data_IF_706780673712
#
_entry.id   IF_706780673712
#
_cell.length_a   1.000
_cell.length_b   1.000
_cell.length_c   1.000
_cell.angle_alpha   90.00
_cell.angle_beta   90.00
_cell.angle_gamma   90.00
#
_symmetry.space_group_name_H-M   'P 1'
#
loop_
_entity.id
_entity.type
_entity.pdbx_description
1 polymer ?
#
# COMPACT_ATOMS: atom_id res chain seq x y z
N UNK A 1 0.51 8.78 4.71
CA UNK A 1 0.51 9.71 3.62
C UNK A 1 -0.08 10.96 4.06
N UNK A 2 -0.07 12.18 4.11
CA UNK A 2 -0.97 13.19 4.20
C UNK A 2 -1.71 13.81 2.81
N UNK A 3 -3.23 13.91 2.92
CA UNK A 3 -3.98 13.83 2.06
C UNK A 3 -4.74 15.07 2.62
N UNK A 4 -4.86 16.24 1.33
CA UNK A 4 -5.25 17.43 1.79
C UNK A 4 -6.17 17.54 1.56
N UNK A 5 -7.31 16.61 0.13
CA UNK A 5 -8.66 16.45 0.39
C UNK A 5 -8.94 16.37 1.57
N UNK A 6 -8.99 15.23 2.38
CA UNK A 6 -9.62 14.99 3.32
C UNK A 6 -8.69 15.90 4.71
N UNK A 7 -7.62 16.72 4.98
CA UNK A 7 -7.44 17.41 6.08
C UNK A 7 -6.47 16.17 7.10
N UNK A 8 -6.28 14.96 6.75
CA UNK A 8 -6.07 14.04 7.19
C UNK A 8 -4.90 12.94 6.87
N UNK A 9 -3.74 12.71 7.70
CA UNK A 9 -3.12 11.36 7.60
C UNK A 9 -3.96 9.98 7.17
N UNK A 10 -3.36 9.58 5.77
CA UNK A 10 -4.45 8.02 5.42
C UNK A 10 -3.34 7.01 5.34
N UNK A 11 -3.60 6.27 6.13
CA UNK A 11 -3.00 4.64 6.40
C UNK A 11 -2.98 3.99 5.26
N UNK A 12 -2.29 3.76 3.95
CA UNK A 12 -2.34 2.76 2.83
C UNK A 12 -1.01 2.30 2.15
N UNK A 13 -1.36 1.53 1.33
CA UNK A 13 -0.22 0.89 0.16
C UNK A 13 0.28 2.00 -0.27
N UNK A 14 1.78 1.42 -0.82
CA UNK A 14 2.62 2.41 -2.22
C UNK A 14 1.38 2.58 -2.88
N UNK A 15 1.27 3.32 -3.77
CA UNK A 15 0.48 3.71 -4.87
C UNK A 15 0.43 4.81 -5.89
N UNK A 16 0.64 4.59 -7.51
CA UNK A 16 1.27 5.89 -7.86
C UNK A 16 0.30 5.43 -9.46
N UNK A 17 0.15 6.51 -10.18
CA UNK A 17 -0.85 6.59 -11.60
C UNK A 17 0.57 5.57 -12.88
N UNK A 18 -0.16 5.06 -13.67
CA UNK A 18 0.36 4.00 -14.55
C UNK A 18 0.90 5.48 -15.74
N UNK A 19 2.16 5.57 -15.74
CA UNK A 19 2.57 6.43 -16.60
C UNK A 19 2.72 6.14 -17.98
N UNK A 20 2.55 6.94 -19.41
CA UNK A 20 2.73 6.47 -21.01
C UNK A 20 3.66 5.72 -21.19
N UNK A 21 3.40 4.72 -21.42
CA UNK A 21 4.37 3.42 -21.43
C UNK A 21 4.68 2.53 -20.59
N UNK A 22 4.46 2.87 -19.60
CA UNK A 22 4.17 1.59 -18.32
C UNK A 22 3.54 0.43 -18.32
N UNK A 23 3.60 -0.41 -17.86
CA UNK A 23 2.72 -1.53 -17.68
C UNK A 23 2.63 -1.41 -16.17
N UNK A 24 1.31 -2.06 -15.82
CA UNK A 24 1.04 -1.79 -14.20
C UNK A 24 2.42 -2.55 -13.23
N UNK A 25 3.27 -3.33 -13.91
CA UNK A 25 4.31 -4.00 -13.05
C UNK A 25 5.32 -3.02 -12.91
N UNK A 26 5.84 -2.27 -14.04
CA UNK A 26 6.79 -1.46 -13.73
C UNK A 26 6.20 -0.31 -13.42
N UNK A 27 5.51 0.20 -13.13
CA UNK A 27 4.31 1.13 -12.63
C UNK A 27 4.76 0.55 -10.84
N UNK A 28 4.48 -0.72 -10.53
CA UNK A 28 4.18 -0.93 -9.22
C UNK A 28 5.75 -1.26 -8.82
N UNK A 29 6.94 -1.21 -9.35
CA UNK A 29 8.22 -2.00 -8.67
C UNK A 29 8.65 -0.11 -8.31
N UNK A 30 8.51 0.80 -9.09
CA UNK A 30 9.12 2.11 -9.53
C UNK A 30 8.45 2.73 -8.33
N UNK A 31 7.02 2.58 -7.98
CA UNK A 31 6.59 3.16 -6.71
C UNK A 31 7.02 2.26 -5.32
N UNK A 32 6.64 1.19 -5.39
CA UNK A 32 7.57 0.52 -4.46
C UNK A 32 9.12 1.23 -3.93
N UNK A 33 9.62 0.99 -5.07
CA UNK A 33 11.14 2.05 -4.53
C UNK A 33 10.97 3.43 -4.40
N UNK A 34 10.22 4.20 -5.08
CA UNK A 34 10.42 5.94 -4.42
C UNK A 34 10.09 6.01 -3.47
N UNK A 35 8.67 5.31 -3.16
CA UNK A 35 8.03 5.96 -1.95
C UNK A 35 8.57 4.83 -0.37
N UNK A 36 8.47 3.99 -0.44
CA UNK A 36 9.02 3.15 0.41
C UNK A 36 10.99 2.93 0.59
N UNK A 37 11.68 2.92 -0.64
CA UNK A 37 13.13 2.54 -0.54
C UNK A 37 13.51 0.87 -0.89
N UNK A 38 12.42 0.44 -0.63
CA UNK A 38 12.32 -1.28 -1.21
C UNK A 38 12.65 -1.08 -2.43
N UNK A 39 13.35 -2.78 -2.65
CA UNK A 39 13.08 -3.46 -4.14
C UNK A 39 12.04 -4.80 -4.12
N UNK A 40 11.40 -4.80 -4.52
CA UNK A 40 10.82 -6.08 -4.31
C UNK A 40 10.92 -7.13 -6.00
N UNK A 41 9.68 -8.39 -5.69
CA UNK A 41 9.43 -9.12 -6.85
C UNK A 41 7.90 -9.13 -7.03
N UNK A 42 7.28 -9.26 -8.28
CA UNK A 42 6.37 -9.63 -8.74
C UNK A 42 5.78 -11.02 -8.09
N UNK A 43 4.86 -11.32 -7.25
CA UNK A 43 3.70 -12.56 -7.12
C UNK A 43 3.17 -12.54 -7.72
N UNK A 44 1.74 -11.26 -7.76
CA UNK A 44 0.42 -11.16 -8.65
C UNK A 44 -0.05 -10.18 -8.83
N UNK A 45 -0.30 -10.47 -10.01
CA UNK A 45 -1.27 -9.16 -10.43
C UNK A 45 -2.88 -9.35 -10.91
N UNK A 46 -3.57 -8.06 -10.16
CA UNK A 46 -5.07 -8.28 -10.20
C UNK A 46 -5.33 -7.91 -11.24
N UNK A 47 -6.43 -7.89 -12.42
CA UNK A 47 -6.91 -7.17 -13.08
C UNK A 47 -7.49 -5.98 -12.81
N UNK A 48 -7.99 -4.83 -13.48
CA UNK A 48 -7.91 -3.88 -13.41
C UNK A 48 -9.73 -4.21 -12.86
N UNK A 49 -9.78 -2.90 -11.90
CA UNK A 49 -10.99 -3.23 -10.87
C UNK A 49 -11.36 -1.56 -10.64
N UNK A 50 -12.83 -1.29 -10.57
CA UNK A 50 -13.43 0.04 -10.65
C UNK A 50 -13.08 0.47 -9.31
N UNK A 51 -12.68 1.30 -8.51
CA UNK A 51 -12.66 1.91 -7.38
C UNK A 51 -13.76 2.54 -7.18
N UNK A 52 -14.82 2.85 -7.76
CA UNK A 52 -15.50 4.26 -7.27
C UNK A 52 -16.39 4.12 -8.41
N UNK A 53 -17.53 3.53 -9.15
CA UNK A 53 -17.69 3.24 -10.39
C UNK A 53 -19.10 4.19 -10.38
N UNK A 54 -19.43 4.80 -9.23
CA UNK A 54 -20.65 5.91 -9.33
C UNK A 54 -19.89 7.08 -9.24
N UNK A 55 -19.18 7.16 -9.05
CA UNK A 55 -18.28 8.67 -9.16
C UNK A 55 -16.87 8.80 -10.16
N UNK A 56 -16.32 7.75 -10.55
CA UNK A 56 -15.02 8.30 -11.61
C UNK A 56 -14.89 6.61 -12.49
N UNK A 57 -14.41 7.35 -13.38
CA UNK A 57 -13.78 5.90 -14.16
C UNK A 57 -12.32 5.23 -14.06
N UNK A 58 -11.85 5.47 -12.65
CA UNK A 58 -10.51 5.15 -12.62
C UNK A 58 -10.73 3.76 -12.32
N UNK A 59 -9.74 2.64 -12.85
CA UNK A 59 -9.26 1.83 -12.50
C UNK A 59 -8.37 1.44 -12.05
N UNK A 60 -8.12 0.57 -10.91
CA UNK A 60 -7.23 0.36 -9.89
C UNK A 60 -6.57 -1.23 -9.99
N UNK A 61 -5.58 -1.24 -10.00
CA UNK A 61 -4.69 -2.65 -10.36
C UNK A 61 -3.99 -3.09 -9.15
N UNK A 62 -3.92 -3.91 -8.41
CA UNK A 62 -3.24 -4.18 -7.20
C UNK A 62 -2.27 -5.36 -7.42
N UNK A 63 -0.88 -4.98 -7.36
CA UNK A 63 0.06 -6.04 -7.54
C UNK A 63 0.85 -6.02 -6.12
N UNK A 64 0.84 -7.32 -5.45
CA UNK A 64 1.27 -7.93 -4.55
C UNK A 64 2.34 -8.20 -4.67
N UNK A 65 3.97 -8.10 -4.02
CA UNK A 65 5.08 -7.82 -4.24
C UNK A 65 5.80 -8.68 -2.74
N UNK A 66 6.93 -9.27 -2.87
CA UNK A 66 7.62 -10.04 -2.01
C UNK A 66 8.97 -8.97 -1.96
N UNK A 67 9.04 -8.77 -0.76
CA UNK A 67 10.19 -8.21 -0.31
C UNK A 67 11.17 -8.69 0.47
N UNK A 68 12.50 -9.20 0.40
CA UNK A 68 13.32 -9.72 0.98
C UNK A 68 14.08 -8.64 1.40
N UNK A 69 13.93 -8.91 2.48
CA UNK A 69 14.29 -7.30 3.82
C UNK A 69 16.12 -8.04 3.94
N UNK A 70 16.39 -9.26 3.63
CA UNK A 70 18.13 -9.80 4.11
C UNK A 70 18.71 -9.03 2.69
N UNK A 71 18.12 -8.58 1.45
CA UNK A 71 19.43 -8.24 0.48
C UNK A 71 19.85 -7.00 0.98
N UNK A 72 21.19 -6.57 0.63
CA UNK A 72 21.68 -5.77 0.66
C UNK A 72 21.09 -4.40 0.43
N UNK A 73 20.45 -3.88 -0.76
CA UNK A 73 19.36 -3.24 -0.95
C UNK A 73 18.21 -2.52 -0.32
N UNK A 74 17.87 -3.54 0.79
CA UNK A 74 16.02 -3.69 0.91
C UNK A 74 17.05 -3.58 2.94
N UNK A 75 18.59 -3.64 2.88
CA UNK A 75 18.81 -3.79 4.90
C UNK A 75 18.37 -2.09 5.13
N UNK A 76 18.82 -1.06 4.39
CA UNK A 76 18.79 0.76 4.45
C UNK A 76 18.01 0.93 3.12
N UNK A 77 16.66 1.01 3.74
CA UNK A 77 15.55 1.17 2.89
C UNK A 77 15.75 2.94 2.71
N UNK A 78 16.13 3.78 1.38
CA UNK A 78 15.58 4.97 1.35
C UNK A 78 14.84 5.52 0.53
N UNK A 79 13.56 5.96 0.65
CA UNK A 79 13.04 6.36 -0.26
C UNK A 79 13.10 7.80 -1.23
N UNK A 80 13.24 8.27 -2.45
CA UNK A 80 13.03 8.89 -3.56
C UNK A 80 11.40 9.63 -3.69
N UNK A 81 10.87 10.37 -2.93
CA UNK A 81 10.01 11.45 -2.83
C UNK A 81 10.08 12.17 -3.83
N UNK A 82 8.69 12.15 -4.23
CA UNK A 82 8.82 13.31 -5.30
C UNK A 82 8.43 14.94 -4.06
N UNK A 83 8.54 15.86 -5.50
CA UNK A 83 8.62 16.98 -4.37
C UNK A 83 6.99 17.87 -4.22
N UNK A 84 6.80 17.62 -2.97
CA UNK A 84 5.43 17.65 -1.94
C UNK A 84 4.80 16.38 -1.42
N UNK A 85 5.38 15.57 -1.63
CA UNK A 85 5.40 14.20 -0.84
C UNK A 85 5.58 13.90 0.31
N UNK A 86 4.93 13.99 1.59
CA UNK A 86 5.20 13.39 3.15
C UNK A 86 4.97 11.71 3.08
N UNK A 87 5.64 10.95 3.35
CA UNK A 87 5.34 9.62 3.61
C UNK A 87 5.74 8.92 4.32
N UNK A 88 5.45 8.47 5.80
CA UNK A 88 6.30 7.76 6.31
C UNK A 88 5.53 5.94 6.30
N UNK A 89 6.87 5.74 6.22
CA UNK A 89 6.59 4.06 6.13
C UNK A 89 6.76 3.26 6.87
N UNK A 90 5.86 1.71 7.17
CA UNK A 90 5.48 1.41 8.50
C UNK A 90 5.79 -0.04 7.67
N UNK A 91 6.60 -1.08 8.28
CA UNK A 91 7.00 -2.17 8.21
C UNK A 91 6.47 -3.06 9.54
N UNK A 92 5.12 -3.43 9.09
CA UNK A 92 4.65 -4.16 10.27
C UNK A 92 4.18 -5.79 9.76
N UNK A 93 4.75 -6.83 10.79
CA UNK A 93 4.30 -8.29 10.46
C UNK A 93 2.70 -8.25 10.58
N UNK A 94 1.96 -9.32 9.53
CA UNK A 94 0.89 -9.92 9.61
C UNK A 94 0.09 -9.87 10.50
N UNK A 95 0.87 -10.79 11.56
CA UNK A 95 -0.18 -11.42 12.57
C UNK A 95 -0.45 -9.96 13.45
N UNK A 96 0.63 -8.56 13.87
CA UNK A 96 0.11 -7.49 14.11
C UNK A 96 -0.81 -6.38 13.57
N UNK A 97 -0.98 -6.62 11.95
CA UNK A 97 -1.78 -5.84 11.22
C UNK A 97 -2.78 -4.57 11.91
N UNK A 98 -3.40 -5.70 12.20
CA UNK A 98 -4.99 -5.15 13.37
C UNK A 98 -4.32 -3.89 14.46
N UNK A 99 -3.99 -4.69 15.15
CA UNK A 99 -3.65 -3.87 16.38
C UNK A 99 -2.62 -3.02 15.83
N UNK A 100 -1.96 -2.99 14.70
CA UNK A 100 -1.05 -1.53 14.27
C UNK A 100 -2.52 -0.96 14.07
N UNK A 101 -3.05 -1.07 12.78
CA UNK A 101 -4.41 -0.39 12.42
C UNK A 101 -5.18 0.24 12.96
N UNK A 102 -5.90 -0.48 14.78
CA UNK A 102 -7.07 0.13 15.14
C UNK A 102 -5.82 0.96 16.25
N UNK A 103 -4.80 1.09 16.41
CA UNK A 103 -3.72 2.47 16.88
C UNK A 103 -3.98 3.54 16.52
N UNK A 104 -3.33 3.44 14.90
CA UNK A 104 -3.38 4.28 13.89
C UNK A 104 -5.13 5.21 13.84
N UNK A 105 -6.64 4.17 13.48
CA UNK A 105 -7.94 4.76 14.09
C UNK A 105 -7.43 5.87 15.40
N UNK A 106 -7.55 4.92 16.43
CA UNK A 106 -7.20 5.69 17.24
C UNK A 106 -6.73 7.03 17.55
N UNK A 107 -5.95 7.41 16.85
CA UNK A 107 -4.50 8.46 16.41
C UNK A 107 -5.68 9.92 15.67
N UNK A 108 -6.38 9.20 15.09
CA UNK A 108 -6.68 10.14 14.20
C UNK A 108 -6.42 9.34 12.83
N UNK A 109 -5.87 8.54 12.53
CA UNK A 109 -5.94 8.75 10.80
C UNK A 109 -7.09 7.55 10.25
N UNK A 110 -6.78 7.93 8.96
CA UNK A 110 -8.10 7.17 8.40
C UNK A 110 -7.32 6.13 7.31
N UNK A 111 -8.32 5.21 7.28
CA UNK A 111 -7.58 3.78 6.76
C UNK A 111 -8.25 3.48 4.82
N UNK A 112 -7.33 3.67 4.51
CA UNK A 112 -7.54 3.55 2.21
C UNK A 112 -8.62 2.22 2.63
N UNK A 113 -9.22 2.31 1.65
CA UNK A 113 -10.62 1.53 1.49
C UNK A 113 -10.16 0.04 1.28
N UNK A 114 -9.26 0.41 0.12
CA UNK A 114 -7.98 -1.44 0.13
C UNK A 114 -7.43 -1.99 1.12
N UNK A 115 -7.00 -1.22 1.95
CA UNK A 115 -6.10 -1.61 3.03
C UNK A 115 -7.22 -1.91 4.33
N UNK A 116 -7.92 -1.40 4.20
CA UNK A 116 -9.33 -2.15 5.39
C UNK A 116 -9.86 -3.10 4.52
N UNK A 117 -10.04 -3.36 3.87
CA UNK A 117 -10.63 -4.60 3.06
C UNK A 117 -10.05 -5.80 3.07
N UNK A 118 -8.58 -5.33 2.48
CA UNK A 118 -7.60 -6.92 2.58
C UNK A 118 -6.89 -7.70 4.14
N UNK A 119 -6.75 -6.08 4.82
CA UNK A 119 -6.75 -6.66 6.40
C UNK A 119 -8.30 -7.23 7.16
N UNK A 120 -9.30 -6.86 6.70
CA UNK A 120 -10.42 -7.25 7.05
C UNK A 120 -10.45 -8.82 6.50
N UNK A 121 -10.14 -9.05 5.30
CA UNK A 121 -9.99 -10.70 4.76
C UNK A 121 -9.06 -11.17 5.08
N UNK A 122 -8.24 -10.69 5.95
CA UNK A 122 -6.77 -11.53 6.79
C UNK A 122 -7.72 -12.37 8.05
N UNK A 123 -8.01 -11.14 8.84
CA UNK A 123 -8.83 -11.89 9.87
C UNK A 123 -9.86 -13.30 9.53
N UNK A 124 -10.41 -12.72 8.64
CA UNK A 124 -11.76 -13.23 8.13
C UNK A 124 -11.01 -15.72 8.28
N UNK A 125 -9.49 -15.41 7.47
CA UNK A 125 -8.78 -16.41 6.96
C UNK A 125 -8.37 -17.05 8.54
N UNK A 126 -8.20 -16.66 9.48
CA UNK A 126 -7.83 -17.10 11.05
C UNK A 126 -8.76 -17.74 11.19
N UNK A 127 -8.88 -19.11 11.83
CA UNK A 127 -9.70 -19.83 11.99
C UNK A 127 -10.17 -19.36 13.47
N UNK A 128 -11.84 -19.28 13.54
CA UNK A 128 -11.99 -18.66 15.10
C UNK A 128 -12.01 -19.68 15.68
N UNK A 129 -11.04 -19.96 16.98
CA UNK A 129 -11.14 -21.37 18.37
C UNK A 129 -13.08 -20.55 18.62
N UNK A 130 -13.49 -21.70 18.49
CA UNK A 130 -14.94 -21.29 19.12
C UNK A 130 -14.78 -22.10 20.46
#
# INVERSE_FOLDING_TARGET
>A
QYRPPLDQYVIEFPAGLIDPGETAAETALRELHEETGYKGTIDLITPGAASSAGLTGELLILVFMSVNTALPHNQHPAPNLQDGEEIEVFAVPRTGLNEFLQKQIRQGDILDSRLAAWAAGLQMQTPRSF
#
